data_IF_565834689400
#
_entry.id   IF_565834689400
#
_cell.length_a   1.000
_cell.length_b   1.000
_cell.length_c   1.000
_cell.angle_alpha   90.00
_cell.angle_beta   90.00
_cell.angle_gamma   90.00
#
_symmetry.space_group_name_H-M   'P 1'
#
loop_
_entity.id
_entity.type
_entity.pdbx_description
1 polymer ?
#
# COMPACT_ATOMS: atom_id res chain seq x y z
N UNK A 1 -2.97 -10.54 -15.70
CA UNK A 1 -2.12 -8.83 -16.15
C UNK A 1 -2.97 -7.75 -16.01
N UNK A 2 -4.11 -7.90 -16.62
CA UNK A 2 -5.03 -6.60 -16.78
C UNK A 2 -5.65 -6.12 -15.82
N UNK A 3 -5.90 -6.71 -14.63
CA UNK A 3 -6.06 -5.65 -13.30
C UNK A 3 -5.31 -5.03 -12.88
N UNK A 4 -3.96 -5.23 -13.03
CA UNK A 4 -3.29 -3.78 -11.96
C UNK A 4 -3.50 -2.65 -12.34
N UNK A 5 -3.13 -2.37 -14.02
CA UNK A 5 -3.08 -1.26 -14.43
C UNK A 5 -4.62 -0.81 -14.39
N UNK A 6 -5.85 -1.35 -13.88
CA UNK A 6 -6.94 -0.28 -14.09
C UNK A 6 -7.19 -0.02 -12.47
N UNK A 7 -6.84 -0.81 -11.99
CA UNK A 7 -6.79 -0.81 -10.05
C UNK A 7 -5.92 0.79 -10.28
N UNK A 8 -4.63 1.17 -10.84
CA UNK A 8 -4.19 1.83 -10.28
C UNK A 8 -4.58 3.59 -11.24
N UNK A 9 -5.40 3.05 -12.56
CA UNK A 9 -6.25 4.24 -13.01
C UNK A 9 -7.50 4.55 -12.02
N UNK A 10 -8.20 3.26 -11.32
CA UNK A 10 -9.19 3.95 -10.22
C UNK A 10 -8.59 4.63 -9.17
N UNK A 11 -7.42 4.30 -8.47
CA UNK A 11 -7.04 5.09 -7.09
C UNK A 11 -6.50 6.28 -7.58
N UNK A 12 -5.83 6.83 -9.00
CA UNK A 12 -5.53 8.03 -9.66
C UNK A 12 -6.60 9.03 -9.94
N UNK A 13 -7.79 8.21 -10.04
CA UNK A 13 -9.75 9.14 -10.50
C UNK A 13 -9.90 9.33 -8.78
N UNK A 14 -10.14 8.94 -8.02
CA UNK A 14 -10.26 8.79 -6.75
C UNK A 14 -9.45 9.98 -5.65
N UNK A 15 -8.21 10.17 -5.98
CA UNK A 15 -7.88 11.11 -5.38
C UNK A 15 -8.14 12.43 -6.57
N UNK A 16 -8.01 12.55 -7.61
CA UNK A 16 -8.39 13.62 -8.36
C UNK A 16 -9.55 14.33 -7.69
N UNK A 17 -11.10 13.44 -7.52
CA UNK A 17 -12.26 13.53 -7.91
C UNK A 17 -12.37 14.51 -6.26
N UNK A 18 -11.16 13.54 -5.26
CA UNK A 18 -11.32 13.86 -4.05
C UNK A 18 -10.72 15.46 -3.34
N UNK A 19 -9.87 15.65 -4.61
CA UNK A 19 -8.97 17.14 -4.68
C UNK A 19 -10.02 17.99 -5.48
N UNK A 20 -10.17 17.61 -6.20
CA UNK A 20 -11.51 18.84 -6.86
C UNK A 20 -13.05 18.72 -6.07
N UNK A 21 -13.39 17.62 -4.87
CA UNK A 21 -14.08 17.92 -4.41
C UNK A 21 -14.01 19.03 -3.30
N UNK A 22 -12.40 18.76 -2.88
CA UNK A 22 -12.52 19.59 -1.27
C UNK A 22 -11.95 21.17 -1.86
N UNK A 23 -11.47 21.62 -3.31
CA UNK A 23 -11.53 22.62 -4.02
C UNK A 23 -13.00 23.67 -3.72
N UNK A 24 -13.94 22.90 -4.33
CA UNK A 24 -15.18 23.16 -3.94
C UNK A 24 -15.82 23.50 -2.74
N UNK A 25 -15.15 22.82 -2.04
CA UNK A 25 -15.71 23.71 -0.78
C UNK A 25 -14.99 24.15 -0.10
N UNK A 26 -13.31 24.11 -0.48
CA UNK A 26 -12.48 25.69 0.35
C UNK A 26 -12.76 26.90 -0.44
N UNK A 27 -12.89 26.57 -1.94
CA UNK A 27 -12.98 28.31 -3.05
C UNK A 27 -14.17 28.62 -2.93
N UNK A 28 -15.23 27.31 -3.21
CA UNK A 28 -16.53 27.91 -3.65
C UNK A 28 -17.25 28.17 -2.40
N UNK A 29 -17.15 27.38 -1.64
CA UNK A 29 -18.13 27.36 -0.47
C UNK A 29 -19.49 26.79 -0.14
N UNK A 30 -19.50 25.54 -1.20
CA UNK A 30 -20.18 24.12 -1.33
C UNK A 30 -20.20 22.96 -0.18
N UNK A 31 -20.95 22.78 0.26
CA UNK A 31 -21.28 21.10 1.40
C UNK A 31 -20.37 20.43 0.55
N UNK A 32 -19.87 19.45 0.82
CA UNK A 32 -19.04 17.89 0.78
C UNK A 32 -20.52 17.79 -0.45
N UNK A 33 -21.59 17.07 -0.23
CA UNK A 33 -23.18 16.53 -1.20
C UNK A 33 -22.65 17.45 -2.17
N UNK A 34 -22.89 18.91 -1.66
CA UNK A 34 -23.11 19.66 -3.04
C UNK A 34 -22.12 19.45 -4.16
N UNK A 35 -20.40 19.20 -3.74
CA UNK A 35 -19.96 19.50 -4.10
C UNK A 35 -19.22 17.84 -5.21
N UNK A 36 -19.90 17.30 -4.49
CA UNK A 36 -19.59 15.07 -4.95
C UNK A 36 -20.82 15.52 -6.34
N UNK A 37 -22.42 15.78 -5.90
CA UNK A 37 -22.78 15.97 -6.59
C UNK A 37 -22.66 16.73 -8.45
N UNK A 38 -21.98 17.95 -8.17
CA UNK A 38 -21.58 18.34 -8.78
C UNK A 38 -20.26 17.82 -9.94
N UNK A 39 -19.87 17.15 -9.11
CA UNK A 39 -18.49 16.27 -9.59
C UNK A 39 -19.36 15.29 -10.63
N UNK A 40 -19.78 14.68 -9.79
CA UNK A 40 -20.72 13.10 -10.78
C UNK A 40 -21.82 13.55 -11.53
N UNK A 41 -22.20 14.84 -11.53
CA UNK A 41 -23.64 14.81 -12.29
C UNK A 41 -23.57 16.47 -12.71
N UNK A 42 -22.83 17.14 -12.31
CA UNK A 42 -23.43 18.75 -12.66
C UNK A 42 -22.27 19.11 -14.21
N UNK A 43 -21.60 17.92 -14.90
CA UNK A 43 -21.09 17.79 -16.14
C UNK A 43 -20.17 18.70 -16.55
N UNK A 44 -18.79 18.91 -15.29
CA UNK A 44 -17.96 19.63 -15.01
C UNK A 44 -16.88 19.18 -16.37
N UNK A 45 -16.35 19.66 -16.82
CA UNK A 45 -14.91 19.28 -17.37
C UNK A 45 -13.58 19.72 -16.77
N UNK A 46 -13.17 18.04 -16.26
CA UNK A 46 -11.42 18.49 -15.32
C UNK A 46 -10.32 18.64 -16.31
N UNK A 47 -9.38 19.29 -16.16
CA UNK A 47 -8.51 19.46 -16.81
C UNK A 47 -7.60 19.29 -15.90
N UNK A 48 -6.76 18.30 -15.82
CA UNK A 48 -5.47 17.66 -15.31
C UNK A 48 -4.06 18.46 -16.01
N UNK A 49 -3.10 18.28 -14.95
CA UNK A 49 -1.68 18.32 -16.29
C UNK A 49 -1.03 16.86 -16.63
N UNK A 50 -1.72 16.17 -16.61
CA UNK A 50 -1.23 14.90 -16.60
C UNK A 50 -0.99 14.73 -18.73
N UNK A 51 -0.10 14.25 -19.10
CA UNK A 51 0.39 13.72 -20.23
C UNK A 51 0.10 12.11 -20.49
N UNK A 52 -1.11 12.09 -21.62
CA UNK A 52 -1.60 10.61 -21.55
C UNK A 52 -0.20 9.94 -22.08
N UNK A 53 -0.02 10.47 -23.22
CA UNK A 53 1.84 9.90 -23.70
C UNK A 53 2.68 9.40 -22.92
N UNK A 54 3.60 10.18 -21.96
CA UNK A 54 4.13 10.14 -20.80
C UNK A 54 3.88 9.18 -20.11
N UNK A 55 2.27 8.83 -19.41
CA UNK A 55 1.54 8.30 -18.89
C UNK A 55 1.68 6.34 -19.12
N UNK A 56 1.39 6.69 -20.52
CA UNK A 56 1.36 5.51 -20.98
C UNK A 56 2.67 4.83 -21.32
N UNK A 57 3.59 5.55 -21.57
CA UNK A 57 5.17 4.88 -21.29
C UNK A 57 5.66 4.33 -20.21
N UNK A 58 4.88 5.41 -19.28
CA UNK A 58 5.30 5.03 -17.75
C UNK A 58 4.81 3.05 -17.56
N UNK A 59 3.29 3.68 -17.70
CA UNK A 59 2.40 2.04 -17.56
C UNK A 59 3.33 0.91 -18.49
N UNK A 60 3.66 1.02 -19.31
CA UNK A 60 3.99 0.13 -20.11
C UNK A 60 5.68 -0.21 -19.16
N UNK A 61 6.63 0.60 -19.41
CA UNK A 61 7.58 0.30 -18.66
C UNK A 61 7.62 -0.66 -17.06
N UNK A 62 6.71 -0.22 -16.37
CA UNK A 62 6.19 -0.62 -15.33
C UNK A 62 5.48 -1.93 -15.63
N UNK A 63 4.85 -2.49 -16.69
CA UNK A 63 4.33 -3.38 -16.56
C UNK A 63 5.23 -4.69 -17.08
N UNK A 64 6.29 -4.39 -17.66
CA UNK A 64 7.14 -5.34 -18.22
C UNK A 64 8.36 -6.19 -16.94
N UNK A 65 8.24 -7.26 -17.04
CA UNK A 65 8.81 -7.95 -16.06
C UNK A 65 10.04 -7.81 -16.25
N UNK A 66 10.79 -7.64 -17.60
CA UNK A 66 12.16 -7.51 -17.80
C UNK A 66 12.93 -6.31 -17.40
N UNK A 67 12.13 -5.54 -16.53
CA UNK A 67 12.67 -4.45 -15.51
C UNK A 67 12.90 -4.43 -14.48
N UNK A 68 12.66 -5.64 -13.97
CA UNK A 68 13.06 -6.12 -12.50
C UNK A 68 13.90 -7.13 -12.20
N UNK A 69 14.76 -7.24 -11.08
CA UNK A 69 15.18 -8.25 -10.70
C UNK A 69 14.69 -9.63 -10.93
N UNK A 70 15.35 -10.69 -11.32
CA UNK A 70 14.75 -12.09 -11.05
C UNK A 70 13.77 -12.48 -9.65
N UNK A 71 14.92 -12.07 -8.88
CA UNK A 71 14.89 -12.08 -7.36
C UNK A 71 13.86 -11.04 -6.52
N UNK A 72 12.99 -11.57 -6.12
CA UNK A 72 11.92 -10.94 -5.42
C UNK A 72 11.97 -11.37 -4.02
N UNK A 73 12.17 -10.75 -3.14
CA UNK A 73 11.76 -11.02 -1.15
C UNK A 73 10.43 -10.27 -1.04
N UNK A 74 10.02 -10.86 0.28
CA UNK A 74 8.91 -10.31 0.61
C UNK A 74 9.21 -9.49 2.15
N UNK A 75 8.82 -8.49 1.98
CA UNK A 75 8.52 -7.89 3.71
C UNK A 75 7.56 -7.92 4.42
N UNK A 76 7.76 -8.42 5.78
CA UNK A 76 6.48 -8.69 6.54
C UNK A 76 5.98 -6.98 6.67
N UNK A 77 4.83 -7.24 7.16
CA UNK A 77 3.86 -6.16 7.98
C UNK A 77 2.94 -7.24 8.92
N UNK A 78 3.24 -6.73 10.34
CA UNK A 78 2.37 -8.06 10.99
C UNK A 78 1.96 -6.63 12.52
N UNK A 79 1.37 -6.99 12.75
CA UNK A 79 0.29 -6.97 14.26
C UNK A 79 -0.67 -7.63 14.72
N UNK A 80 -0.63 -7.79 16.03
CA UNK A 80 -1.42 -8.79 16.74
C UNK A 80 -1.74 -8.14 18.19
N UNK A 81 -3.24 -8.12 18.29
CA UNK A 81 -3.97 -8.07 19.67
C UNK A 81 -4.11 -9.29 20.25
N UNK A 82 -3.99 -9.25 21.25
CA UNK A 82 -4.15 -10.33 21.95
C UNK A 82 -4.78 -10.12 23.44
N UNK A 83 -5.60 -10.90 23.96
CA UNK A 83 -6.11 -10.41 25.35
C UNK A 83 -5.68 -11.74 26.32
N UNK A 84 -4.83 -11.39 27.52
CA UNK A 84 -4.23 -11.99 28.52
C UNK A 84 -5.21 -12.91 29.09
N UNK A 85 -4.89 -13.82 30.02
CA UNK A 85 -5.53 -14.67 30.95
C UNK A 85 -5.91 -13.33 32.16
N UNK A 86 -5.61 -12.07 32.41
CA UNK A 86 -6.32 -11.04 33.19
C UNK A 86 -7.17 -10.35 32.56
N UNK A 87 -7.66 -10.26 31.24
CA UNK A 87 -8.72 -9.64 30.27
C UNK A 87 -7.73 -8.57 29.50
N UNK A 88 -6.96 -7.97 29.98
CA UNK A 88 -5.95 -7.31 29.42
C UNK A 88 -5.98 -7.17 27.69
N UNK A 89 -5.83 -6.17 27.16
CA UNK A 89 -5.61 -6.15 25.51
C UNK A 89 -3.81 -5.67 25.41
N UNK A 90 -2.89 -6.48 24.94
CA UNK A 90 -1.61 -6.31 24.74
C UNK A 90 -1.32 -6.47 22.83
N UNK A 91 -0.53 -5.24 22.77
CA UNK A 91 -0.54 -5.28 21.15
C UNK A 91 0.67 -5.99 20.87
N UNK A 92 0.97 -6.72 19.50
CA UNK A 92 2.46 -6.92 19.41
C UNK A 92 2.85 -6.28 18.14
N UNK A 93 3.83 -6.51 17.35
CA UNK A 93 4.20 -5.37 16.58
C UNK A 93 5.31 -6.33 15.56
N UNK A 94 5.54 -5.71 13.99
CA UNK A 94 6.42 -6.38 13.51
C UNK A 94 8.25 -6.23 14.02
N UNK A 95 8.26 -5.61 14.87
CA UNK A 95 9.25 -5.00 15.38
C UNK A 95 9.54 -5.77 16.62
N UNK A 96 8.58 -6.23 17.18
CA UNK A 96 8.92 -6.99 18.91
C UNK A 96 8.74 -8.78 17.84
N UNK A 97 8.56 -8.79 16.54
CA UNK A 97 9.09 -10.28 15.97
C UNK A 97 10.15 -10.17 15.58
N UNK A 98 10.69 -9.46 14.83
CA UNK A 98 12.01 -9.10 14.15
C UNK A 98 12.78 -9.27 15.68
N UNK A 99 12.72 -8.60 17.05
CA UNK A 99 13.50 -8.80 17.87
C UNK A 99 13.72 -10.28 18.92
N UNK A 100 12.69 -10.84 18.42
CA UNK A 100 12.09 -12.31 19.29
C UNK A 100 13.10 -13.25 18.70
N UNK A 101 13.18 -13.40 17.08
CA UNK A 101 14.22 -13.68 16.31
C UNK A 101 15.52 -13.38 16.24
N UNK A 102 16.21 -11.86 16.56
CA UNK A 102 17.51 -11.37 16.43
C UNK A 102 18.14 -12.60 18.42
N UNK A 103 17.54 -12.99 19.11
CA UNK A 103 17.57 -13.80 19.84
C UNK A 103 18.17 -14.73 19.30
N UNK A 104 18.20 -15.54 18.54
CA UNK A 104 18.36 -16.88 17.80
C UNK A 104 19.70 -16.57 16.67
N UNK A 105 18.90 -15.65 15.73
CA UNK A 105 19.78 -15.30 14.67
C UNK A 105 20.33 -13.39 14.43
N UNK A 106 21.49 -12.97 15.21
CA UNK A 106 21.51 -11.52 14.91
C UNK A 106 21.08 -10.87 13.93
N UNK A 107 21.27 -10.87 12.79
CA UNK A 107 20.97 -11.22 11.43
C UNK A 107 19.65 -11.20 11.08
N UNK A 108 18.38 -11.72 11.66
CA UNK A 108 17.29 -11.59 11.22
C UNK A 108 16.92 -10.27 10.90
N UNK A 109 16.02 -10.20 9.78
CA UNK A 109 15.24 -8.94 9.52
C UNK A 109 14.03 -9.76 9.03
N UNK A 110 12.71 -8.55 8.45
CA UNK A 110 11.67 -8.86 7.78
C UNK A 110 11.41 -9.35 6.71
N UNK A 111 12.58 -9.72 5.90
CA UNK A 111 12.65 -9.71 4.61
C UNK A 111 12.88 -11.73 4.62
N UNK A 112 11.80 -11.75 3.26
CA UNK A 112 11.50 -13.73 3.11
C UNK A 112 11.73 -13.96 1.69
N UNK A 113 11.95 -14.95 1.09
CA UNK A 113 12.42 -15.50 0.19
C UNK A 113 11.10 -16.19 -0.50
N UNK A 114 9.61 -16.89 0.61
CA UNK A 114 8.53 -16.15 0.02
C UNK A 114 7.77 -16.14 1.21
N UNK A 115 5.93 -15.88 0.51
CA UNK A 115 5.09 -15.53 1.73
C UNK A 115 5.03 -16.58 2.48
N UNK A 116 5.19 -17.96 2.35
CA UNK A 116 5.03 -18.75 3.16
C UNK A 116 5.86 -18.87 3.90
N UNK A 117 7.39 -18.69 3.70
CA UNK A 117 8.39 -18.95 4.67
C UNK A 117 8.12 -17.75 5.72
N UNK A 118 7.87 -16.78 5.53
CA UNK A 118 7.17 -15.65 6.17
C UNK A 118 6.15 -15.79 7.20
N UNK A 119 5.03 -16.97 6.80
CA UNK A 119 3.83 -17.10 7.38
C UNK A 119 4.40 -18.17 8.92
N UNK A 120 5.36 -18.86 8.10
CA UNK A 120 5.89 -19.76 9.44
C UNK A 120 6.73 -19.20 10.37
N UNK A 121 7.42 -18.14 10.13
CA UNK A 121 7.88 -17.32 11.24
C UNK A 121 6.78 -16.43 11.96
N UNK A 122 5.49 -15.95 11.26
CA UNK A 122 4.46 -15.38 12.22
C UNK A 122 3.92 -16.50 13.28
N UNK A 123 3.92 -17.27 12.87
CA UNK A 123 2.88 -18.58 13.56
C UNK A 123 3.72 -19.41 14.86
N UNK A 124 4.70 -19.15 14.40
CA UNK A 124 5.91 -19.40 15.65
C UNK A 124 6.15 -18.86 16.49
N UNK A 125 5.79 -17.27 16.51
CA UNK A 125 6.05 -15.93 17.09
C UNK A 125 4.65 -16.01 17.64
N UNK A 126 3.32 -15.99 17.07
CA UNK A 126 2.41 -16.19 17.42
C UNK A 126 1.86 -17.16 18.88
N UNK A 127 2.56 -18.55 18.26
CA UNK A 127 1.93 -19.70 19.08
C UNK A 127 2.90 -19.58 20.42
N UNK A 128 4.59 -18.52 20.65
CA UNK A 128 4.90 -18.15 21.62
C UNK A 128 4.39 -17.20 22.68
N UNK A 129 3.61 -16.24 21.55
CA UNK A 129 2.46 -14.96 22.61
C UNK A 129 1.34 -16.19 23.18
N UNK A 130 0.73 -17.25 22.28
CA UNK A 130 -0.30 -17.64 23.33
C UNK A 130 -0.01 -18.81 23.71
N UNK A 131 0.91 -19.18 24.06
CA UNK A 131 1.62 -19.63 25.19
C UNK A 131 1.18 -19.96 26.58
N UNK A 132 0.78 -18.87 27.02
CA UNK A 132 0.15 -18.01 28.47
C UNK A 132 -1.66 -18.16 28.49
N UNK A 133 -2.10 -19.14 27.17
CA UNK A 133 -3.42 -18.90 27.56
C UNK A 133 -4.12 -17.74 26.75
N UNK A 134 -3.55 -16.57 26.56
CA UNK A 134 -4.34 -15.42 26.05
C UNK A 134 -4.92 -15.89 24.50
N UNK A 135 -5.52 -14.98 24.05
CA UNK A 135 -6.83 -15.53 23.20
C UNK A 135 -6.35 -14.09 21.98
N UNK A 136 -6.71 -14.71 20.49
CA UNK A 136 -6.31 -13.34 19.98
C UNK A 136 -7.57 -12.92 19.62
N UNK A 137 -7.47 -11.28 19.48
CA UNK A 137 -8.45 -10.72 19.41
C UNK A 137 -8.54 -9.77 18.00
N UNK A 138 -7.57 -9.46 17.83
CA UNK A 138 -7.40 -8.94 16.14
C UNK A 138 -5.73 -9.43 15.55
N UNK A 139 -5.93 -9.59 13.86
CA UNK A 139 -4.05 -9.51 13.95
C UNK A 139 -3.99 -9.49 12.13
N UNK A 140 -3.48 -8.97 11.75
CA UNK A 140 -3.25 -8.37 10.57
C UNK A 140 -1.57 -9.39 10.16
N UNK A 141 -1.15 -9.55 9.07
CA UNK A 141 -0.40 -10.29 8.37
C UNK A 141 -0.66 -9.51 6.70
N UNK A 142 0.38 -9.32 6.44
CA UNK A 142 0.57 -8.53 4.94
C UNK A 142 2.16 -8.57 4.65
N UNK A 143 2.41 -9.22 3.06
CA UNK A 143 3.70 -9.47 2.85
C UNK A 143 3.86 -8.20 0.94
N UNK A 144 4.38 -7.26 1.72
CA UNK A 144 5.26 -6.55 0.63
C UNK A 144 6.32 -6.90 -0.40
N UNK A 145 5.93 -7.35 -1.41
CA UNK A 145 7.53 -7.30 -2.29
C UNK A 145 8.40 -6.62 -2.83
N UNK A 146 9.79 -6.79 -2.71
CA UNK A 146 10.81 -5.84 -2.58
C UNK A 146 11.81 -6.11 -3.82
N UNK A 147 12.49 -5.31 -4.67
CA UNK A 147 12.24 -3.89 -4.12
C UNK A 147 10.83 -3.02 -4.70
N UNK A 148 10.55 -2.19 -3.88
CA UNK A 148 9.40 -1.40 -4.13
C UNK A 148 10.30 -0.11 -5.38
N UNK A 149 9.64 0.17 -6.35
CA UNK A 149 9.62 1.77 -6.87
C UNK A 149 8.41 2.65 -7.36
N UNK A 150 8.61 3.92 -7.38
CA UNK A 150 8.03 4.37 -8.06
C UNK A 150 8.78 5.97 -8.40
N UNK A 151 7.83 6.80 -9.45
CA UNK A 151 8.06 7.12 -10.79
C UNK A 151 7.00 8.77 -10.61
N UNK A 152 7.87 9.82 -10.54
CA UNK A 152 7.14 10.86 -10.48
C UNK A 152 7.42 11.64 -12.20
N UNK A 153 6.90 12.10 -13.27
CA UNK A 153 7.63 13.21 -14.13
C UNK A 153 6.80 14.18 -14.07
N UNK A 154 8.13 15.10 -13.64
CA UNK A 154 7.66 16.79 -13.61
C UNK A 154 8.41 17.87 -14.98
N UNK A 155 7.58 18.43 -15.39
CA UNK A 155 7.99 19.33 -16.01
C UNK A 155 8.89 20.69 -15.36
N UNK A 156 10.08 20.73 -15.39
CA UNK A 156 11.23 21.76 -14.58
C UNK A 156 10.82 23.31 -14.93
N UNK A 157 10.17 23.47 -16.13
CA UNK A 157 9.92 24.54 -15.95
C UNK A 157 8.07 25.24 -15.74
N UNK A 158 7.59 24.40 -15.44
CA UNK A 158 6.34 24.55 -15.38
C UNK A 158 5.87 24.29 -13.94
N UNK A 159 6.27 23.43 -13.38
CA UNK A 159 6.30 22.55 -11.77
C UNK A 159 5.49 21.38 -12.31
N UNK A 160 4.28 21.43 -13.39
CA UNK A 160 3.54 20.09 -13.42
C UNK A 160 4.14 18.99 -13.40
N UNK A 161 3.82 18.35 -12.42
CA UNK A 161 3.07 16.95 -12.70
C UNK A 161 2.54 16.28 -14.15
N UNK A 162 3.76 15.62 -15.21
CA UNK A 162 3.08 14.91 -16.53
C UNK A 162 2.46 13.56 -16.14
N UNK A 163 3.19 12.64 -15.24
CA UNK A 163 3.32 11.67 -14.69
C UNK A 163 3.27 10.90 -13.86
N UNK A 164 2.90 10.13 -13.21
CA UNK A 164 3.16 9.56 -11.98
C UNK A 164 2.47 7.94 -11.90
N UNK A 165 3.46 6.96 -11.52
CA UNK A 165 3.48 5.47 -11.02
C UNK A 165 3.70 5.10 -10.10
N UNK A 166 3.67 4.43 -9.39
CA UNK A 166 3.68 3.99 -8.45
C UNK A 166 3.79 2.20 -7.88
N UNK A 167 4.19 1.90 -6.63
CA UNK A 167 3.98 0.63 -5.93
C UNK A 167 4.07 -0.93 -7.16
N UNK A 168 5.09 -1.35 -7.86
CA UNK A 168 5.64 -2.37 -8.55
C UNK A 168 4.62 -3.34 -8.59
N UNK A 169 4.28 -3.82 -7.26
CA UNK A 169 4.10 -5.40 -7.22
C UNK A 169 2.58 -5.58 -5.76
N UNK A 170 1.64 -4.09 -6.03
CA UNK A 170 0.81 -4.82 -5.12
C UNK A 170 -0.60 -5.22 -6.44
N UNK A 171 -0.32 -6.41 -6.78
CA UNK A 171 -1.17 -7.08 -7.06
C UNK A 171 -1.89 -8.27 -5.98
N UNK A 172 -2.13 -8.02 -4.85
CA UNK A 172 -2.61 -8.95 -4.25
C UNK A 172 -4.00 -8.58 -4.44
N UNK A 173 -4.69 -9.68 -4.63
CA UNK A 173 -6.29 -9.95 -4.51
C UNK A 173 -6.54 -9.66 -2.77
N UNK A 174 -7.68 -8.09 -3.01
CA UNK A 174 -7.93 -8.08 -1.44
C UNK A 174 -9.50 -8.65 -1.91
#
# INVERSE_FOLDING_TARGET
ALSSAASDVYKRQDELIDQVVNDLMNIKGYTRTQAQNLVYSGGLSIYTTQDARIQSILDEEYADPSNYPDYVQYALDYALTVKNPQGEEVNYSKEMLKLYFQNEDPEFDLLFDSQEEGQEYVDRYKASILADGSTVVAERVSFAPQPQSSMSVIDQHTGYVKAIIGCLLYTSDA
#
